data_IF_673952005356
#
_entry.id   IF_673952005356
#
_cell.length_a   1.000
_cell.length_b   1.000
_cell.length_c   1.000
_cell.angle_alpha   90.00
_cell.angle_beta   90.00
_cell.angle_gamma   90.00
#
_symmetry.space_group_name_H-M   'P 1'
#
loop_
_entity.id
_entity.type
_entity.pdbx_description
1 polymer ?
#
# COMPACT_ATOMS: atom_id res chain seq x y z
N UNK A 1 -9.99 1.81 -8.58
CA UNK A 1 -10.64 3.31 -7.81
C UNK A 1 -11.21 3.23 -6.56
N UNK A 2 -11.83 3.96 -5.63
CA UNK A 2 -12.76 3.90 -4.81
C UNK A 2 -13.80 4.84 -5.03
N UNK A 3 -13.99 5.46 -5.87
CA UNK A 3 -15.33 6.29 -6.82
C UNK A 3 -14.77 7.39 -7.47
N UNK A 4 -15.30 7.55 -8.35
CA UNK A 4 -15.45 8.68 -9.67
C UNK A 4 -14.75 9.78 -8.98
N UNK A 5 -14.03 10.49 -9.46
CA UNK A 5 -13.09 11.66 -9.18
C UNK A 5 -12.54 12.78 -9.77
N UNK A 6 -12.54 14.47 -9.89
CA UNK A 6 -12.59 14.63 -10.88
C UNK A 6 -10.88 14.54 -11.41
N UNK A 7 -9.69 14.00 -10.67
CA UNK A 7 -8.39 13.11 -10.91
C UNK A 7 -8.37 12.22 -11.97
N UNK A 8 -9.57 11.20 -12.47
CA UNK A 8 -9.11 10.22 -12.88
C UNK A 8 -10.64 10.23 -14.16
N UNK A 9 -10.73 11.17 -14.57
CA UNK A 9 -12.13 11.17 -15.60
C UNK A 9 -12.08 10.00 -16.94
N UNK A 10 -10.93 9.29 -17.14
CA UNK A 10 -10.87 8.02 -18.15
C UNK A 10 -11.40 6.36 -17.36
N UNK A 11 -10.89 6.96 -15.93
CA UNK A 11 -11.49 5.58 -15.19
C UNK A 11 -12.78 5.15 -15.72
N UNK A 12 -13.12 4.06 -15.93
CA UNK A 12 -14.55 3.55 -16.09
C UNK A 12 -14.89 2.27 -15.26
N UNK A 13 -13.66 2.34 -14.16
CA UNK A 13 -14.01 1.33 -13.30
C UNK A 13 -13.80 1.66 -11.35
N UNK A 14 -15.02 1.37 -10.63
CA UNK A 14 -14.71 2.04 -9.53
C UNK A 14 -15.27 0.92 -8.55
N UNK A 15 -14.62 1.11 -7.56
CA UNK A 15 -14.94 -0.61 -6.68
C UNK A 15 -15.99 -0.19 -6.05
N UNK A 16 -16.76 0.88 -5.60
CA UNK A 16 -17.92 1.58 -4.71
C UNK A 16 -19.11 1.41 -6.19
N UNK A 17 -19.01 1.15 -7.17
CA UNK A 17 -19.76 0.98 -8.69
C UNK A 17 -20.01 -0.78 -8.30
N UNK A 18 -18.48 -1.48 -8.53
CA UNK A 18 -18.50 -2.87 -8.60
C UNK A 18 -19.68 -4.01 -7.54
N UNK A 19 -19.20 -3.12 -6.14
CA UNK A 19 -19.57 -3.41 -5.30
C UNK A 19 -21.14 -3.49 -4.96
N UNK A 20 -21.63 -2.21 -5.57
CA UNK A 20 -23.05 -1.78 -5.46
C UNK A 20 -23.74 -3.03 -6.30
N UNK A 21 -23.13 -2.68 -7.67
CA UNK A 21 -23.86 -3.69 -8.81
C UNK A 21 -23.52 -5.27 -8.20
N UNK A 22 -22.83 -6.21 -7.10
CA UNK A 22 -22.76 -7.00 -7.07
C UNK A 22 -23.62 -7.66 -5.90
N UNK A 23 -23.80 -6.53 -4.94
CA UNK A 23 -25.10 -6.55 -4.14
C UNK A 23 -25.75 -6.45 -3.75
N UNK A 24 -26.57 -5.54 -5.35
CA UNK A 24 -27.47 -4.80 -5.30
C UNK A 24 -28.41 -3.33 -4.49
N UNK A 25 -27.43 -2.93 -3.79
CA UNK A 25 -27.63 -2.09 -3.20
C UNK A 25 -26.67 -1.03 -2.42
N UNK A 26 -27.34 -0.10 -2.16
CA UNK A 26 -26.27 1.05 -2.27
C UNK A 26 -25.13 0.68 -1.24
N UNK A 27 -24.13 0.89 -1.30
CA UNK A 27 -23.07 0.80 -0.60
C UNK A 27 -21.99 2.25 0.16
N UNK A 28 -21.63 2.49 1.35
CA UNK A 28 -20.71 3.76 1.58
C UNK A 28 -19.12 3.55 1.93
N UNK A 29 -18.32 3.99 1.23
CA UNK A 29 -16.87 3.97 1.54
C UNK A 29 -16.84 4.39 3.02
N UNK A 30 -16.21 3.73 3.97
CA UNK A 30 -15.14 4.08 4.82
C UNK A 30 -13.88 4.48 4.97
N UNK A 31 -13.05 4.25 3.97
CA UNK A 31 -11.92 4.51 3.89
C UNK A 31 -11.32 4.22 2.15
N UNK A 32 -10.13 4.32 2.09
CA UNK A 32 -9.39 4.26 0.70
C UNK A 32 -8.01 4.10 0.29
N UNK A 33 -7.51 3.05 -0.19
CA UNK A 33 -6.57 2.97 -0.78
C UNK A 33 -5.52 3.73 -1.89
N UNK A 34 -4.21 3.62 -1.94
CA UNK A 34 -4.18 4.20 -3.42
C UNK A 34 -4.47 3.64 -4.73
N UNK A 35 -4.41 4.57 -5.33
CA UNK A 35 -4.97 3.70 -7.13
C UNK A 35 -4.27 2.09 -7.11
N UNK A 36 -2.68 2.25 -6.99
CA UNK A 36 -1.88 1.19 -7.28
C UNK A 36 -2.14 -0.19 -6.36
N UNK A 37 -2.47 0.02 -5.02
CA UNK A 37 -2.52 -0.88 -3.98
C UNK A 37 -3.80 -1.22 -4.02
N UNK A 38 -3.74 -2.64 -3.67
CA UNK A 38 -4.45 -3.86 -3.34
C UNK A 38 -4.80 -4.01 -2.53
N UNK A 39 -5.66 -5.15 -2.03
CA UNK A 39 -6.04 -5.87 -0.79
C UNK A 39 -7.32 -5.16 0.21
N UNK A 40 -7.36 -5.12 1.42
CA UNK A 40 -8.58 -5.01 1.74
C UNK A 40 -9.47 -3.34 1.81
N UNK A 41 -10.26 -3.36 0.99
CA UNK A 41 -11.17 -2.74 1.29
C UNK A 41 -12.52 -2.00 1.77
N UNK A 42 -12.47 -1.38 2.38
CA UNK A 42 -13.77 -1.69 3.38
C UNK A 42 -15.26 -1.02 3.09
N UNK A 43 -16.19 -1.23 2.99
CA UNK A 43 -17.81 -0.72 3.10
C UNK A 43 -18.61 -0.79 4.21
N UNK A 44 -19.42 0.28 4.31
CA UNK A 44 -20.67 0.46 5.35
C UNK A 44 -22.11 -0.06 4.42
N UNK A 45 -22.81 -1.13 4.34
CA UNK A 45 -23.86 -0.97 3.35
C UNK A 45 -25.09 -0.16 3.80
N UNK A 46 -24.59 0.89 5.05
CA UNK A 46 -25.67 1.50 5.51
C UNK A 46 -24.97 2.96 5.85
N UNK A 47 -25.54 4.11 6.35
CA UNK A 47 -24.90 5.31 6.31
C UNK A 47 -24.27 5.10 7.81
N UNK A 48 -25.57 4.70 9.09
CA UNK A 48 -24.82 4.84 10.06
C UNK A 48 -23.76 3.97 10.45
N UNK A 49 -24.02 2.90 9.89
CA UNK A 49 -22.64 1.49 9.95
C UNK A 49 -21.18 2.37 9.42
N UNK A 50 -21.58 2.98 8.32
CA UNK A 50 -20.65 3.69 7.56
C UNK A 50 -19.79 4.75 8.39
N UNK A 51 -20.53 5.57 8.96
CA UNK A 51 -20.46 6.84 9.90
C UNK A 51 -19.61 6.32 11.02
N UNK A 52 -19.85 5.26 11.48
CA UNK A 52 -19.81 4.38 13.05
C UNK A 52 -17.99 3.67 12.42
N UNK A 53 -17.70 3.06 11.42
CA UNK A 53 -16.44 2.55 10.88
C UNK A 53 -15.66 3.92 10.83
N UNK A 54 -15.98 5.04 9.87
CA UNK A 54 -15.52 5.81 9.36
C UNK A 54 -14.32 6.72 10.78
N UNK A 55 -15.42 6.92 11.93
CA UNK A 55 -14.48 7.36 13.30
C UNK A 55 -14.07 6.62 13.70
N UNK A 56 -13.94 5.49 13.88
CA UNK A 56 -12.49 3.92 13.97
C UNK A 56 -11.63 5.04 13.70
N UNK A 57 -11.63 4.71 11.96
CA UNK A 57 -10.67 5.47 11.10
C UNK A 57 -10.00 6.28 11.86
N UNK A 58 -10.40 7.69 11.92
CA UNK A 58 -10.09 9.03 12.16
C UNK A 58 -9.74 8.88 13.64
N UNK A 59 -9.97 8.12 14.92
CA UNK A 59 -9.56 7.96 16.47
C UNK A 59 -8.15 7.05 16.29
N UNK A 60 -8.19 6.21 14.96
CA UNK A 60 -6.66 5.19 14.72
C UNK A 60 -7.12 4.33 15.61
N UNK A 61 -8.00 3.53 15.85
CA UNK A 61 -8.25 2.59 16.60
C UNK A 61 -8.46 1.27 15.43
N UNK A 62 -8.71 1.50 14.33
CA UNK A 62 -8.29 0.41 13.42
C UNK A 62 -6.52 -0.30 13.26
N UNK A 63 -6.69 -1.43 13.45
CA UNK A 63 -5.24 -1.78 12.99
C UNK A 63 -4.98 -2.20 11.71
N UNK A 64 -4.42 -1.56 11.13
CA UNK A 64 -3.91 -1.87 9.46
C UNK A 64 -2.71 -3.12 9.33
N UNK A 65 -2.55 -4.03 8.46
CA UNK A 65 -1.75 -4.37 7.78
C UNK A 65 -1.16 -4.46 6.92
N UNK A 66 -0.21 -4.32 6.22
CA UNK A 66 0.54 -4.31 5.03
C UNK A 66 1.43 -5.43 4.42
N UNK A 67 1.68 -5.80 3.19
CA UNK A 67 2.84 -6.63 2.85
C UNK A 67 3.40 -5.66 1.56
N UNK A 68 4.79 -5.59 1.56
CA UNK A 68 5.34 -4.86 0.13
C UNK A 68 7.05 -5.62 0.10
N UNK A 69 7.38 -5.86 -1.51
CA UNK A 69 8.22 -6.46 -1.99
C UNK A 69 9.11 -4.83 -2.16
N UNK A 70 9.84 -4.64 -1.40
CA UNK A 70 10.99 -3.69 -1.20
C UNK A 70 12.55 -3.45 -1.79
N UNK A 71 12.95 -2.58 -2.42
CA UNK A 71 14.21 -2.50 -2.83
C UNK A 71 15.34 -2.61 -1.97
N UNK A 72 16.48 -3.27 -1.85
CA UNK A 72 17.36 -3.74 -0.61
C UNK A 72 17.24 -4.14 0.37
N UNK A 73 17.99 -4.37 1.28
CA UNK A 73 17.35 -5.62 2.42
C UNK A 73 17.28 -3.97 3.91
N UNK A 74 16.37 -3.88 4.22
CA UNK A 74 15.97 -2.79 5.66
C UNK A 74 16.49 -3.44 7.00
N UNK A 75 16.67 -2.69 7.99
CA UNK A 75 16.97 -3.40 9.51
C UNK A 75 15.33 -4.79 9.64
N UNK A 76 16.01 -5.82 10.75
CA UNK A 76 15.29 -6.86 10.63
C UNK A 76 13.49 -6.21 11.38
N UNK A 77 13.48 -5.28 11.71
CA UNK A 77 12.40 -4.17 11.97
C UNK A 77 13.00 -2.90 12.55
N UNK A 78 11.68 -1.88 11.92
CA UNK A 78 11.72 -0.54 12.76
C UNK A 78 10.44 0.17 12.99
N UNK A 79 10.55 1.69 13.33
CA UNK A 79 9.61 2.42 13.27
C UNK A 79 10.10 3.79 12.69
N UNK A 80 9.37 4.39 11.68
CA UNK A 80 9.53 5.95 11.04
C UNK A 80 8.76 6.62 11.78
N UNK A 81 9.14 7.65 11.78
CA UNK A 81 8.02 8.50 12.81
C UNK A 81 8.71 10.21 12.27
N UNK A 82 8.30 10.10 10.52
CA UNK A 82 8.49 11.24 9.71
C UNK A 82 7.28 12.11 9.58
N UNK A 83 7.29 13.70 9.54
CA UNK A 83 6.16 14.28 9.14
C UNK A 83 6.33 14.13 7.92
N UNK A 84 4.86 14.37 7.26
CA UNK A 84 4.43 13.89 5.77
C UNK A 84 3.94 15.49 5.56
N UNK A 85 4.57 16.14 4.43
CA UNK A 85 3.57 17.26 3.40
C UNK A 85 2.58 16.76 2.64
N UNK A 86 1.43 17.32 3.43
CA UNK A 86 0.40 16.94 1.91
C UNK A 86 0.72 17.61 0.92
N UNK A 87 0.91 17.83 -0.57
CA UNK A 87 1.24 17.62 -1.58
C UNK A 87 -0.38 18.34 -2.48
N UNK A 88 -0.55 19.40 -2.54
CA UNK A 88 -1.87 19.47 -3.24
C UNK A 88 -2.06 19.24 -4.75
N UNK A 89 -3.28 18.39 -4.34
CA UNK A 89 -2.88 17.77 -6.24
C UNK A 89 -4.00 19.26 -6.99
N UNK A 90 -3.03 19.50 -7.71
CA UNK A 90 -3.22 20.52 -8.83
C UNK A 90 -4.24 20.55 -9.49
N UNK A 91 -5.10 19.40 -9.67
CA UNK A 91 -6.54 19.06 -10.46
C UNK A 91 -7.50 19.32 -9.50
N UNK A 92 -7.51 18.90 -8.07
CA UNK A 92 -8.33 19.26 -7.25
C UNK A 92 -8.07 20.53 -6.31
N UNK A 93 -7.13 20.60 -5.65
CA UNK A 93 -7.09 21.79 -4.90
C UNK A 93 -6.62 23.28 -5.73
N UNK A 94 -7.35 23.46 -6.88
CA UNK A 94 -6.84 24.85 -7.38
C UNK A 94 -6.68 26.16 -6.28
N UNK A 95 -7.18 26.07 -4.76
CA UNK A 95 -7.37 27.20 -4.04
C UNK A 95 -6.65 26.32 -2.90
N UNK A 96 -5.79 25.62 -2.85
CA UNK A 96 -4.83 25.23 -1.60
C UNK A 96 -3.47 25.89 -1.80
N UNK A 97 -3.89 26.58 -0.18
CA UNK A 97 -2.90 27.29 0.37
C UNK A 97 -1.81 26.48 0.09
N UNK A 98 -0.66 27.34 -0.10
CA UNK A 98 0.94 26.81 -0.30
C UNK A 98 1.25 26.26 1.08
N UNK A 99 0.91 26.64 2.09
CA UNK A 99 1.52 26.07 3.36
C UNK A 99 1.00 25.60 4.42
N UNK A 100 0.30 24.20 4.11
CA UNK A 100 0.07 22.91 4.57
C UNK A 100 1.28 22.72 5.40
N UNK A 101 1.16 22.71 6.93
CA UNK A 101 2.30 22.24 7.80
C UNK A 101 2.33 20.78 7.86
N UNK A 102 3.66 19.70 7.66
CA UNK A 102 3.77 18.72 7.47
C UNK A 102 3.01 18.27 8.58
N UNK A 103 2.46 16.71 8.38
CA UNK A 103 1.41 16.02 9.29
C UNK A 103 2.39 15.09 9.75
N UNK A 104 2.16 14.57 11.26
CA UNK A 104 2.64 13.33 11.99
C UNK A 104 2.17 12.08 10.97
N UNK A 105 3.48 11.61 10.81
CA UNK A 105 2.94 10.19 10.23
C UNK A 105 4.15 9.28 10.52
N UNK A 106 3.77 7.93 10.89
CA UNK A 106 4.41 6.80 11.49
C UNK A 106 3.98 6.09 11.12
N UNK A 107 4.97 4.86 11.10
CA UNK A 107 4.75 3.37 10.16
C UNK A 107 5.66 2.62 10.40
N UNK A 108 5.27 1.55 11.14
CA UNK A 108 6.49 0.27 11.84
C UNK A 108 6.99 -0.55 10.62
N UNK A 109 7.27 -1.39 10.93
CA UNK A 109 7.63 -2.50 9.54
C UNK A 109 8.52 -3.43 10.37
N UNK A 110 8.54 -4.66 10.01
CA UNK A 110 9.21 -6.18 10.06
C UNK A 110 9.57 -6.75 8.73
N UNK A 111 11.19 -6.84 8.74
CA UNK A 111 11.50 -7.26 7.51
C UNK A 111 11.35 -8.91 7.47
N UNK A 112 10.63 -9.60 7.22
CA UNK A 112 10.20 -11.24 6.83
C UNK A 112 11.37 -12.15 6.23
N UNK A 113 11.78 -11.83 4.81
CA UNK A 113 12.22 -12.35 4.10
C UNK A 113 13.46 -11.69 3.30
N UNK A 114 15.05 -12.01 2.50
CA UNK A 114 15.35 -11.05 1.97
C UNK A 114 16.02 -12.19 1.09
N UNK A 115 16.13 -11.38 -0.27
CA UNK A 115 16.81 -12.43 -1.36
C UNK A 115 17.76 -11.57 -2.56
N UNK A 116 18.70 -11.87 -2.72
CA UNK A 116 19.91 -11.75 -3.69
C UNK A 116 19.62 -12.53 -4.99
N UNK A 117 19.42 -11.68 -6.03
CA UNK A 117 18.99 -12.19 -7.49
C UNK A 117 20.02 -11.76 -8.09
N UNK A 118 20.78 -12.65 -9.42
CA UNK A 118 21.82 -12.30 -9.84
C UNK A 118 21.59 -11.39 -11.49
N UNK A 119 20.79 -10.32 -10.93
CA UNK A 119 20.28 -9.12 -11.83
C UNK A 119 21.13 -7.89 -11.74
N UNK A 120 21.88 -7.20 -12.72
CA UNK A 120 22.32 -6.27 -12.59
C UNK A 120 21.22 -4.94 -12.71
N UNK A 121 21.18 -4.02 -12.30
CA UNK A 121 20.45 -2.74 -12.52
C UNK A 121 20.84 -1.54 -12.42
N UNK A 122 22.39 -1.68 -12.33
CA UNK A 122 23.74 -0.81 -12.67
C UNK A 122 25.16 -1.31 -12.10
N UNK A 123 25.79 -0.62 -11.38
CA UNK A 123 27.21 -0.87 -10.88
C UNK A 123 27.31 -2.20 -10.16
N UNK A 124 26.31 -2.61 -9.57
CA UNK A 124 26.32 -3.85 -8.60
C UNK A 124 25.84 -5.22 -9.89
N UNK A 125 26.62 -6.44 -9.57
CA UNK A 125 25.87 -7.50 -10.23
C UNK A 125 24.66 -8.08 -9.77
N UNK A 126 24.03 -7.64 -8.98
CA UNK A 126 23.46 -8.83 -7.77
C UNK A 126 22.27 -7.66 -7.84
N UNK A 127 21.01 -7.50 -7.43
CA UNK A 127 20.21 -6.78 -6.84
C UNK A 127 19.56 -7.43 -5.36
N UNK A 128 19.22 -6.85 -4.87
CA UNK A 128 18.74 -7.14 -3.40
C UNK A 128 17.21 -7.13 -3.01
N UNK A 129 16.41 -7.57 -2.46
CA UNK A 129 15.19 -7.28 -2.55
C UNK A 129 14.18 -7.86 -0.94
N UNK A 130 13.53 -7.12 -0.20
CA UNK A 130 12.85 -7.66 1.10
C UNK A 130 11.32 -8.09 1.15
N UNK A 131 10.31 -9.06 1.21
CA UNK A 131 9.67 -8.87 1.72
C UNK A 131 9.80 -7.91 3.24
N UNK A 132 8.28 -7.09 3.36
CA UNK A 132 8.53 -6.52 4.67
C UNK A 132 6.71 -6.38 4.98
N UNK A 133 6.43 -6.66 6.39
CA UNK A 133 5.13 -6.34 7.20
C UNK A 133 5.18 -5.22 7.44
N UNK A 134 4.12 -4.59 7.50
CA UNK A 134 4.37 -2.87 7.49
C UNK A 134 2.79 -2.49 8.11
N UNK A 135 3.00 -1.55 9.37
CA UNK A 135 1.91 -1.32 10.44
C UNK A 135 1.69 0.25 10.35
N UNK A 136 1.11 0.82 9.38
CA UNK A 136 1.02 2.41 9.59
C UNK A 136 0.26 2.35 10.35
N UNK A 137 0.77 3.59 11.62
CA UNK A 137 -0.20 3.87 13.02
C UNK A 137 -0.95 5.24 12.38
N UNK A 138 -0.58 6.13 11.07
CA UNK A 138 -1.49 7.63 10.72
C UNK A 138 -1.97 6.63 9.27
N UNK A 139 -2.40 7.69 8.58
CA UNK A 139 -2.89 7.51 7.37
C UNK A 139 -2.79 8.44 6.37
N UNK A 140 -1.68 9.00 6.01
CA UNK A 140 -1.37 9.96 5.00
C UNK A 140 -1.55 9.78 3.63
N UNK A 141 -1.29 10.81 2.44
CA UNK A 141 -1.49 10.36 1.22
C UNK A 141 0.00 9.71 0.67
N UNK A 142 -0.13 8.62 0.73
CA UNK A 142 1.30 7.70 0.16
C UNK A 142 2.11 7.88 1.41
N UNK A 143 1.77 7.71 2.36
CA UNK A 143 2.35 6.99 3.41
C UNK A 143 3.51 6.28 3.31
N UNK A 144 2.95 5.13 3.55
CA UNK A 144 3.89 3.98 3.45
C UNK A 144 4.94 4.06 1.98
N UNK A 145 4.67 4.25 0.91
CA UNK A 145 4.77 4.62 -0.12
C UNK A 145 6.56 5.64 0.11
N UNK A 146 6.03 6.97 0.62
CA UNK A 146 7.02 7.97 1.12
C UNK A 146 7.85 7.65 1.82
N UNK A 147 8.07 6.84 3.13
CA UNK A 147 8.69 6.42 3.61
C UNK A 147 9.33 5.36 3.35
N UNK A 148 9.04 4.73 2.81
CA UNK A 148 10.24 3.26 2.44
C UNK A 148 10.92 3.76 1.28
N UNK A 149 10.35 5.15 0.44
CA UNK A 149 10.88 5.43 -0.75
C UNK A 149 12.55 6.31 0.13
N UNK A 150 11.89 7.41 0.92
CA UNK A 150 13.02 8.44 1.90
C UNK A 150 14.07 7.51 2.27
N UNK A 151 13.60 6.05 3.18
CA UNK A 151 14.25 5.47 3.73
C UNK A 151 15.58 4.35 2.91
N UNK A 152 15.13 4.98 1.68
CA UNK A 152 16.25 4.21 0.57
C UNK A 152 15.37 2.88 0.14
N UNK A 153 14.65 2.46 0.50
CA UNK A 153 14.11 1.27 0.28
C UNK A 153 12.88 1.04 -0.78
N UNK A 154 13.08 1.94 -2.11
CA UNK A 154 11.42 2.16 -2.31
C UNK A 154 11.06 0.74 -2.65
N UNK A 155 9.17 0.81 -2.76
CA UNK A 155 8.54 -0.50 -3.09
C UNK A 155 8.64 -0.69 -4.70
N UNK A 156 8.75 -2.21 -5.14
CA UNK A 156 8.59 -2.39 -6.14
C UNK A 156 7.60 -1.83 -6.96
N UNK A 157 7.38 -1.63 -8.04
CA UNK A 157 6.36 -1.16 -9.00
C UNK A 157 5.85 0.37 -8.69
N UNK A 158 6.18 0.72 -8.08
CA UNK A 158 6.06 2.08 -7.34
C UNK A 158 6.31 2.93 -8.76
N UNK A 159 5.68 3.63 -9.76
CA UNK A 159 5.71 4.52 -10.62
C UNK A 159 6.13 6.12 -10.06
N UNK A 160 5.48 6.37 -9.13
CA UNK A 160 5.58 7.82 -7.95
C UNK A 160 6.83 8.04 -7.46
N UNK A 161 7.55 6.52 -6.36
CA UNK A 161 7.85 6.67 -5.71
C UNK A 161 8.90 5.66 -5.36
N UNK A 162 9.19 5.07 -6.90
CA UNK A 162 9.61 4.01 -6.69
C UNK A 162 11.19 4.38 -7.62
N UNK A 163 11.69 2.70 -7.69
CA UNK A 163 13.41 3.25 -8.69
C UNK A 163 12.80 2.60 -10.17
N UNK A 164 13.10 3.05 -10.64
CA UNK A 164 12.26 3.07 -12.33
C UNK A 164 13.44 1.97 -12.88
N UNK A 165 15.07 1.49 -12.58
CA UNK A 165 15.41 0.45 -13.12
C UNK A 165 14.90 -1.01 -12.34
N UNK A 166 14.47 -0.56 -11.01
CA UNK A 166 14.26 -1.65 -10.32
C UNK A 166 12.73 -2.58 -10.87
N UNK A 167 12.29 -1.20 -10.96
CA UNK A 167 10.55 -1.93 -11.71
C UNK A 167 10.66 -2.00 -13.20
N UNK A 168 11.59 -1.85 -14.32
CA UNK A 168 12.03 -2.40 -15.23
C UNK A 168 12.23 -3.79 -15.47
N UNK A 169 13.71 -4.07 -14.17
CA UNK A 169 13.97 -5.38 -13.91
C UNK A 169 12.53 -6.08 -13.80
N UNK A 170 11.57 -5.81 -13.06
CA UNK A 170 10.63 -6.56 -12.67
C UNK A 170 9.74 -7.20 -13.75
N UNK A 171 9.68 -5.69 -14.51
CA UNK A 171 8.83 -5.88 -15.61
C UNK A 171 9.61 -7.09 -17.05
N UNK A 172 10.75 -7.12 -17.26
CA UNK A 172 11.46 -7.38 -18.01
C UNK A 172 11.73 -8.70 -17.65
N UNK A 173 12.10 -8.98 -16.68
CA UNK A 173 12.68 -11.15 -16.13
C UNK A 173 11.43 -11.08 -15.58
N UNK A 174 10.23 -10.94 -14.68
CA UNK A 174 9.37 -11.18 -14.36
C UNK A 174 8.06 -11.20 -14.90
N UNK A 175 7.76 -10.58 -15.78
CA UNK A 175 6.71 -10.21 -16.11
C UNK A 175 5.47 -9.15 -14.50
N UNK A 176 6.19 -8.61 -14.39
CA UNK A 176 5.77 -8.12 -13.19
C UNK A 176 5.76 -6.46 -13.64
N UNK A 177 4.16 -5.80 -13.43
CA UNK A 177 3.99 -3.92 -13.72
C UNK A 177 3.86 -3.12 -12.66
N UNK A 178 2.81 -3.91 -12.12
CA UNK A 178 2.13 -3.55 -10.89
C UNK A 178 2.68 -2.65 -9.76
N UNK A 179 2.35 -1.84 -8.76
CA UNK A 179 2.90 -1.91 -7.30
C UNK A 179 2.79 -2.76 -6.20
N UNK A 180 3.60 -3.22 -6.23
CA UNK A 180 3.76 -4.38 -4.76
C UNK A 180 3.70 -4.11 -3.68
N UNK A 181 2.33 -3.71 -3.05
CA UNK A 181 2.13 -3.17 -1.72
C UNK A 181 0.41 -3.74 -1.71
N UNK A 182 0.02 -4.67 -0.70
CA UNK A 182 -1.24 -4.72 -0.28
C UNK A 182 -1.60 -4.93 0.92
N UNK A 183 -2.95 -4.04 1.00
CA UNK A 183 -3.53 -3.92 2.48
C UNK A 183 -3.44 -5.60 2.94
N UNK A 184 -3.08 -6.43 3.49
CA UNK A 184 -3.45 -7.59 3.69
C UNK A 184 -4.53 -8.02 4.64
N UNK A 185 -4.23 -6.65 5.94
CA UNK A 185 -5.51 -6.71 6.68
C UNK A 185 -6.22 -5.39 7.50
N UNK A 186 -6.91 -5.88 8.01
CA UNK A 186 -8.02 -4.55 9.34
C UNK A 186 -8.12 -5.55 10.22
N UNK A 187 -8.16 -5.36 11.41
CA UNK A 187 -9.04 -5.38 12.54
C UNK A 187 -9.43 -4.31 13.01
N UNK A 188 -10.89 -4.54 13.50
CA UNK A 188 -11.72 -3.00 13.89
C UNK A 188 -12.95 -3.57 15.23
N UNK A 189 -13.44 -3.04 15.41
CA UNK A 189 -14.57 -3.26 16.23
C UNK A 189 -16.01 -3.30 15.51
N UNK A 190 -16.61 -4.15 15.35
CA UNK A 190 -17.41 -4.60 14.63
C UNK A 190 -18.93 -3.32 14.93
N UNK A 191 -19.81 -2.42 14.21
CA UNK A 191 -20.82 -1.55 14.68
C UNK A 191 -21.60 -1.65 15.57
N UNK A 192 -22.17 -2.72 15.26
CA UNK A 192 -23.15 -3.77 15.65
C UNK A 192 -23.08 -4.44 17.00
N UNK A 193 -22.16 -5.78 16.72
CA UNK A 193 -21.84 -7.04 17.61
C UNK A 193 -21.22 -6.20 18.54
N UNK A 194 -20.03 -5.06 18.57
CA UNK A 194 -19.09 -5.02 19.40
C UNK A 194 -17.78 -5.74 19.62
N UNK A 195 -18.28 -6.51 18.69
CA UNK A 195 -16.60 -8.10 18.82
C UNK A 195 -15.75 -7.31 17.71
N UNK A 196 -14.49 -7.98 18.38
CA UNK A 196 -13.39 -7.48 17.46
C UNK A 196 -13.53 -8.53 16.28
N UNK A 197 -13.33 -7.65 14.47
CA UNK A 197 -13.51 -8.01 13.86
C UNK A 197 -12.13 -8.06 13.12
N UNK A 198 -11.63 -8.86 12.47
CA UNK A 198 -10.06 -9.11 11.53
C UNK A 198 -10.72 -9.84 9.80
N UNK A 199 -10.82 -8.28 9.02
CA UNK A 199 -10.87 -9.18 7.54
C UNK A 199 -9.57 -9.05 6.91
N UNK A 200 -9.35 -10.38 6.31
CA UNK A 200 -7.86 -10.33 5.30
C UNK A 200 -7.70 -10.57 4.08
N UNK A 201 -7.54 -10.13 3.00
CA UNK A 201 -6.88 -10.47 1.93
C UNK A 201 -5.92 -10.95 1.66
N UNK A 202 -6.01 -12.17 0.37
CA UNK A 202 -4.93 -12.16 -0.20
C UNK A 202 -3.99 -11.67 -0.97
N UNK A 203 -2.80 -11.98 -1.17
CA UNK A 203 -1.58 -10.81 -2.12
C UNK A 203 -1.80 -10.94 -3.23
N UNK A 204 -2.56 -11.94 -3.49
CA UNK A 204 -2.54 -12.13 -5.49
C UNK A 204 -1.82 -12.71 -5.94
N UNK A 205 -2.16 -13.72 -7.07
CA UNK A 205 -0.86 -13.89 -7.53
C UNK A 205 0.31 -13.57 -8.86
N UNK A 206 0.31 -12.09 -8.98
CA UNK A 206 1.16 -11.36 -9.36
C UNK A 206 2.24 -10.88 -8.15
N UNK A 207 1.54 -10.83 -6.39
CA UNK A 207 2.50 -10.54 -5.39
C UNK A 207 3.25 -12.14 -5.14
N UNK A 208 2.47 -13.43 -5.51
CA UNK A 208 2.71 -14.39 -5.09
C UNK A 208 4.12 -14.80 -6.34
N UNK A 209 3.59 -14.71 -7.49
CA UNK A 209 4.40 -14.62 -8.56
C UNK A 209 5.87 -13.59 -8.18
N UNK A 210 6.12 -12.78 -7.82
CA UNK A 210 7.08 -12.13 -7.36
C UNK A 210 7.92 -12.28 -6.19
N UNK A 211 7.73 -13.28 -5.22
CA UNK A 211 7.82 -14.07 -4.58
C UNK A 211 8.74 -14.93 -4.77
N UNK A 212 8.00 -15.84 -5.78
CA UNK A 212 8.19 -17.43 -6.23
C UNK A 212 9.54 -16.85 -7.45
N UNK A 213 9.59 -15.85 -7.89
CA UNK A 213 10.51 -15.54 -8.95
C UNK A 213 11.95 -14.92 -8.04
N UNK A 214 11.57 -13.98 -6.77
CA UNK A 214 13.03 -13.97 -6.10
C UNK A 214 13.29 -14.90 -5.12
N UNK A 215 12.26 -16.56 -4.51
CA UNK A 215 13.10 -17.40 -4.50
C UNK A 215 14.05 -18.16 -5.07
N UNK A 216 13.29 -18.50 -6.35
CA UNK A 216 13.57 -19.24 -7.34
C UNK A 216 14.94 -18.83 -7.98
N UNK A 217 15.25 -17.38 -8.01
CA UNK A 217 16.73 -16.88 -8.43
C UNK A 217 17.78 -15.83 -7.36
N UNK A 218 17.45 -16.68 -6.30
CA UNK A 218 17.99 -16.16 -5.41
C UNK A 218 19.38 -16.67 -5.08
N UNK A 219 20.94 -15.97 -5.13
CA UNK A 219 21.67 -16.76 -5.12
C UNK A 219 22.30 -16.70 -3.11
N UNK A 220 21.53 -17.91 -2.88
CA UNK A 220 22.16 -18.30 -1.58
C UNK A 220 23.83 -18.17 -1.71
N UNK A 221 23.84 -17.05 -0.70
CA UNK A 221 25.31 -17.68 -0.20
C UNK A 221 25.19 -18.45 0.89
N UNK A 222 25.47 -20.17 0.61
CA UNK A 222 26.25 -21.05 1.91
C UNK A 222 26.89 -21.10 1.81
N UNK A 223 26.99 -20.70 3.19
CA UNK A 223 28.65 -20.22 4.05
C UNK A 223 29.53 -21.41 3.59
#
# INVERSE_FOLDING_TARGET
MVHRSKIDVHARDFALQRLRDQIGQLVYPVHRLDRPTSGVLLFGLDSQTAKSLTQQFQFRSVRKQYKAIVRGIPPESGRWDEPLFEKPDRIVDSQATPNKKAQPAITEFETSESWQVPFSTGKYPHSRYSLVQIRPLTGRRHQIRRHFNHMAYPIVGDTSHGDRRHNRLFREQFDIARLLLVASSLSLTHPVSQTELTIQAEVGSEFEKAIACLESNSVTNKP
#
